data_IF_257588834544
#
_entry.id   IF_257588834544
#
_cell.length_a   1.000
_cell.length_b   1.000
_cell.length_c   1.000
_cell.angle_alpha   90.00
_cell.angle_beta   90.00
_cell.angle_gamma   90.00
#
_symmetry.space_group_name_H-M   'P 1'
#
loop_
_entity.id
_entity.type
_entity.pdbx_description
1 polymer ?
#
# COMPACT_ATOMS: atom_id res chain seq x y z
N UNK A 1 6.40 -11.67 -23.47
CA UNK A 1 7.05 -10.46 -22.62
C UNK A 1 7.86 -10.74 -21.85
N UNK A 2 9.45 -10.00 -21.21
CA UNK A 2 9.86 -10.46 -20.42
C UNK A 2 9.56 -9.44 -19.18
N UNK A 3 9.39 -10.10 -17.82
CA UNK A 3 8.40 -8.93 -17.06
C UNK A 3 9.30 -9.25 -15.54
N UNK A 4 10.18 -8.01 -15.34
CA UNK A 4 10.87 -8.19 -14.27
C UNK A 4 10.16 -8.11 -13.47
N UNK A 5 10.21 -8.90 -12.02
CA UNK A 5 9.52 -8.54 -10.75
C UNK A 5 10.62 -8.38 -9.41
N UNK A 6 10.55 -7.31 -9.46
CA UNK A 6 10.87 -6.47 -8.45
C UNK A 6 11.32 -7.01 -6.84
N UNK A 7 11.43 -8.07 -6.58
CA UNK A 7 11.60 -8.79 -5.33
C UNK A 7 12.66 -9.05 -4.57
N UNK A 8 13.25 -8.99 -3.30
CA UNK A 8 13.94 -9.00 -2.53
C UNK A 8 14.02 -10.84 -2.08
N UNK A 9 13.22 -11.73 -2.62
CA UNK A 9 13.02 -12.97 -2.52
C UNK A 9 12.20 -13.59 -3.37
N UNK A 10 12.58 -14.43 -4.00
CA UNK A 10 11.72 -15.31 -4.65
C UNK A 10 10.42 -16.62 -4.36
N UNK A 11 10.92 -16.72 -2.79
CA UNK A 11 10.37 -17.79 -2.43
C UNK A 11 8.75 -16.97 -1.78
N UNK A 12 9.26 -16.42 -1.65
CA UNK A 12 7.97 -15.27 -0.94
C UNK A 12 6.28 -15.91 -1.82
N UNK A 13 5.10 -16.14 -0.83
CA UNK A 13 3.95 -16.56 -1.65
C UNK A 13 3.76 -15.61 -2.81
N UNK A 14 3.77 -14.58 -2.83
CA UNK A 14 3.29 -13.25 -3.69
C UNK A 14 4.01 -13.28 -5.06
N UNK A 15 5.69 -13.55 -4.46
CA UNK A 15 6.30 -13.43 -5.50
C UNK A 15 6.40 -14.49 -6.89
N UNK A 16 6.37 -15.71 -5.32
CA UNK A 16 6.05 -17.11 -6.52
C UNK A 16 4.60 -17.21 -7.16
N UNK A 17 3.96 -16.54 -7.03
CA UNK A 17 2.38 -16.68 -7.97
C UNK A 17 2.49 -15.33 -9.08
N UNK A 18 3.48 -14.86 -8.90
CA UNK A 18 3.52 -13.74 -9.51
C UNK A 18 4.37 -14.72 -10.99
N UNK A 19 5.50 -14.76 -10.59
CA UNK A 19 6.39 -15.90 -11.42
C UNK A 19 5.29 -17.19 -12.39
N UNK A 20 4.91 -17.64 -11.68
CA UNK A 20 3.60 -19.07 -12.13
C UNK A 20 2.55 -18.22 -12.73
N UNK A 21 2.13 -17.40 -12.45
CA UNK A 21 1.30 -16.44 -13.29
C UNK A 21 1.42 -16.43 -14.64
N UNK A 22 2.74 -15.38 -14.66
CA UNK A 22 3.50 -15.03 -15.80
C UNK A 22 4.18 -15.94 -16.58
N UNK A 23 4.35 -17.30 -16.20
CA UNK A 23 5.11 -18.28 -16.75
C UNK A 23 4.01 -19.43 -17.48
N UNK A 24 2.40 -19.29 -16.91
CA UNK A 24 1.50 -19.76 -17.47
C UNK A 24 0.92 -19.43 -18.70
N UNK A 25 0.82 -17.69 -18.66
CA UNK A 25 0.69 -17.09 -19.55
C UNK A 25 1.55 -16.80 -21.07
N UNK A 26 2.56 -17.20 -20.71
CA UNK A 26 3.75 -17.47 -21.90
C UNK A 26 4.86 -16.40 -21.88
N UNK A 27 4.84 -15.88 -20.28
CA UNK A 27 5.89 -15.10 -20.84
C UNK A 27 7.17 -15.02 -19.93
N UNK A 28 8.48 -14.28 -19.79
CA UNK A 28 9.54 -14.86 -19.19
C UNK A 28 9.75 -14.04 -17.88
N UNK A 29 9.80 -14.38 -16.77
CA UNK A 29 9.72 -13.40 -15.55
C UNK A 29 11.01 -13.57 -15.27
N UNK A 30 11.45 -12.34 -14.49
CA UNK A 30 12.70 -12.54 -14.03
C UNK A 30 12.71 -11.92 -12.56
N UNK A 31 13.49 -12.31 -11.89
CA UNK A 31 13.03 -11.79 -9.97
C UNK A 31 14.66 -11.23 -10.12
N UNK A 32 14.63 -9.32 -9.40
CA UNK A 32 15.43 -8.76 -9.36
C UNK A 32 15.08 -8.30 -8.10
N UNK A 33 16.25 -8.68 -7.01
CA UNK A 33 16.69 -7.82 -6.05
C UNK A 33 16.96 -6.45 -5.75
N UNK A 34 16.07 -5.64 -5.53
CA UNK A 34 16.36 -3.97 -5.85
C UNK A 34 17.66 -3.32 -5.59
N UNK A 35 18.08 -4.61 -3.86
CA UNK A 35 19.57 -4.11 -3.37
C UNK A 35 20.58 -4.59 -4.05
N UNK A 36 20.35 -5.44 -5.12
CA UNK A 36 21.62 -5.83 -5.91
C UNK A 36 21.37 -5.13 -7.16
N UNK A 37 20.63 -4.09 -7.28
CA UNK A 37 20.62 -3.83 -9.10
C UNK A 37 21.25 -2.27 -8.41
N UNK A 38 22.12 -2.45 -8.90
CA UNK A 38 22.70 -0.49 -9.25
C UNK A 38 22.61 0.28 -10.99
N UNK A 39 22.50 1.52 -10.91
CA UNK A 39 21.97 2.01 -12.31
C UNK A 39 23.45 2.95 -12.70
N UNK A 40 23.50 2.63 -13.90
CA UNK A 40 23.98 4.07 -14.58
C UNK A 40 22.98 5.33 -15.24
N UNK A 41 23.56 6.37 -14.64
CA UNK A 41 22.24 7.88 -15.20
C UNK A 41 23.11 8.32 -15.96
N UNK A 42 23.02 8.64 -17.33
CA UNK A 42 23.59 9.28 -18.09
C UNK A 42 22.35 9.79 -19.05
N UNK A 43 23.08 10.93 -19.83
CA UNK A 43 21.65 11.55 -20.81
C UNK A 43 21.26 10.99 -22.12
N UNK A 44 21.82 9.73 -22.04
CA UNK A 44 21.71 9.18 -23.70
C UNK A 44 21.33 7.90 -23.57
N UNK A 45 21.92 6.81 -22.89
CA UNK A 45 21.43 5.57 -22.29
C UNK A 45 21.74 4.91 -20.98
N UNK A 46 20.10 5.11 -20.01
CA UNK A 46 20.18 4.99 -18.88
C UNK A 46 20.35 3.39 -18.74
N UNK A 47 20.94 2.96 -17.82
CA UNK A 47 20.69 1.73 -17.75
C UNK A 47 20.65 0.87 -16.38
N UNK A 48 20.14 -0.59 -16.20
CA UNK A 48 20.20 -1.08 -14.94
C UNK A 48 21.33 -2.16 -14.86
N UNK A 49 22.01 -2.19 -14.17
CA UNK A 49 22.60 -3.44 -13.84
C UNK A 49 22.35 -4.36 -13.09
N UNK A 50 22.36 -5.61 -12.87
CA UNK A 50 22.18 -6.93 -11.97
C UNK A 50 23.25 -7.75 -11.73
N UNK A 51 23.88 -8.10 -10.47
CA UNK A 51 24.73 -8.90 -10.36
C UNK A 51 25.99 -9.22 -11.10
N UNK A 52 26.42 -7.88 -12.12
CA UNK A 52 27.31 -7.76 -13.15
C UNK A 52 26.83 -7.73 -14.26
N UNK A 53 25.74 -8.03 -14.71
CA UNK A 53 25.25 -7.91 -16.07
C UNK A 53 24.10 -6.78 -16.08
N UNK A 54 24.08 -6.11 -17.81
CA UNK A 54 23.27 -5.06 -17.75
C UNK A 54 22.02 -6.11 -18.33
N UNK A 55 20.61 -5.36 -17.77
CA UNK A 55 19.70 -6.08 -17.95
C UNK A 55 19.01 -5.36 -18.95
N UNK A 56 18.75 -6.14 -20.38
CA UNK A 56 18.07 -5.68 -21.00
C UNK A 56 16.85 -6.62 -21.59
N UNK A 57 16.52 -5.74 -22.31
CA UNK A 57 14.72 -6.66 -22.97
C UNK A 57 13.82 -7.04 -22.05
N UNK A 58 13.66 -6.10 -21.40
CA UNK A 58 12.37 -5.96 -19.94
C UNK A 58 10.89 -5.29 -20.90
N UNK A 59 10.35 -5.65 -20.82
CA UNK A 59 9.16 -5.05 -21.55
C UNK A 59 8.19 -4.50 -20.37
N UNK A 60 8.04 -4.95 -19.17
CA UNK A 60 7.50 -4.45 -17.93
C UNK A 60 7.96 -5.23 -16.38
N UNK A 61 7.21 -3.78 -15.76
CA UNK A 61 7.78 -4.11 -14.28
C UNK A 61 6.72 -4.51 -13.34
N UNK A 62 6.79 -5.49 -12.52
CA UNK A 62 6.21 -5.53 -11.32
C UNK A 62 6.59 -5.23 -10.20
N UNK A 63 6.28 -4.04 -9.37
CA UNK A 63 7.03 -3.73 -8.07
C UNK A 63 6.52 -4.14 -6.66
N UNK A 64 7.03 -5.25 -6.05
CA UNK A 64 7.03 -5.50 -5.11
C UNK A 64 8.13 -5.24 -3.69
N UNK A 65 7.98 -4.04 -4.04
CA UNK A 65 9.01 -3.12 -3.29
C UNK A 65 8.44 -3.47 -1.83
N UNK A 66 8.80 -3.54 -0.35
CA UNK A 66 8.82 -3.75 0.45
C UNK A 66 8.91 -1.98 1.31
N UNK A 67 8.30 -1.91 2.38
CA UNK A 67 8.45 -0.18 2.99
C UNK A 67 10.11 -0.27 3.31
N UNK A 68 10.47 -1.34 3.94
CA UNK A 68 12.23 -0.97 4.62
C UNK A 68 12.62 -0.37 3.21
N UNK A 69 12.62 -0.79 1.68
CA UNK A 69 13.57 -0.50 0.80
C UNK A 69 12.87 0.41 -0.38
N UNK A 70 11.63 1.49 0.19
CA UNK A 70 10.67 2.24 -0.63
C UNK A 70 11.86 3.30 -1.40
N UNK A 71 12.91 3.93 -0.79
CA UNK A 71 13.40 4.49 -1.33
C UNK A 71 14.41 4.31 -2.63
N UNK A 72 15.17 3.64 -2.29
CA UNK A 72 16.02 2.77 -3.05
C UNK A 72 15.09 1.81 -4.43
N UNK A 73 14.10 1.24 -3.75
CA UNK A 73 12.86 -0.06 -4.36
C UNK A 73 12.28 1.08 -5.95
N UNK A 74 11.71 2.29 -5.27
CA UNK A 74 11.63 3.55 -5.98
C UNK A 74 12.50 3.92 -7.18
N UNK A 75 13.43 4.22 -6.52
CA UNK A 75 14.67 4.43 -7.29
C UNK A 75 15.28 3.84 -8.84
N UNK A 76 14.95 2.31 -8.44
CA UNK A 76 15.28 1.40 -10.00
C UNK A 76 14.34 0.82 -10.15
N UNK A 77 12.85 1.34 -9.94
CA UNK A 77 12.09 1.38 -10.64
C UNK A 77 12.08 2.46 -11.21
N UNK A 78 12.03 3.55 -11.14
CA UNK A 78 12.07 4.87 -11.90
C UNK A 78 12.84 4.97 -13.13
N UNK A 79 14.03 4.26 -12.94
CA UNK A 79 15.29 3.73 -13.94
C UNK A 79 14.72 3.21 -15.08
N UNK A 80 13.74 1.78 -14.38
CA UNK A 80 13.06 1.44 -15.86
C UNK A 80 11.96 2.16 -16.34
N UNK A 81 11.19 3.16 -15.92
CA UNK A 81 10.16 4.12 -16.40
C UNK A 81 11.12 5.21 -17.37
N UNK A 82 12.23 5.55 -16.49
CA UNK A 82 13.21 6.52 -17.91
C UNK A 82 13.64 5.58 -18.91
N UNK A 83 13.91 4.72 -18.89
CA UNK A 83 14.11 3.68 -19.79
C UNK A 83 12.78 2.93 -21.19
N UNK A 84 11.53 3.70 -20.54
CA UNK A 84 10.71 3.75 -21.35
C UNK A 84 10.14 2.29 -21.07
N UNK A 85 9.90 1.55 -19.84
CA UNK A 85 9.39 0.18 -20.06
C UNK A 85 8.33 0.35 -18.77
N UNK A 86 7.51 -0.37 -18.96
CA UNK A 86 5.96 -0.36 -18.45
C UNK A 86 6.09 -0.40 -16.89
N UNK A 87 6.06 0.26 -15.90
CA UNK A 87 5.91 -0.41 -14.37
C UNK A 87 4.07 -0.96 -14.11
N UNK A 88 3.64 -2.01 -13.97
CA UNK A 88 2.48 -2.19 -12.94
C UNK A 88 1.91 -0.80 -12.21
N UNK A 89 2.72 -0.20 -11.13
CA UNK A 89 2.79 0.67 -10.56
C UNK A 89 3.64 1.53 -10.99
N UNK A 90 3.38 3.31 -11.13
CA UNK A 90 4.83 3.98 -11.10
C UNK A 90 5.29 4.15 -9.72
N UNK A 91 6.55 4.70 -9.65
CA UNK A 91 7.12 4.81 -8.14
C UNK A 91 6.81 6.04 -7.65
N UNK A 92 6.25 7.13 -8.31
CA UNK A 92 5.50 8.63 -7.82
C UNK A 92 4.17 7.65 -6.96
N UNK A 93 3.65 6.76 -7.28
CA UNK A 93 2.29 6.18 -6.83
C UNK A 93 2.66 5.58 -5.71
N UNK A 94 3.87 4.34 -5.74
CA UNK A 94 3.62 4.05 -4.71
C UNK A 94 4.82 4.78 -3.43
N UNK A 95 5.02 5.86 -3.60
CA UNK A 95 6.04 7.12 -2.79
C UNK A 95 4.51 7.24 -2.36
N UNK A 96 3.60 8.27 -3.14
CA UNK A 96 2.55 8.87 -2.30
C UNK A 96 1.68 7.86 -1.25
N UNK A 97 1.81 6.55 -1.85
CA UNK A 97 0.81 5.39 -0.72
C UNK A 97 1.94 5.14 0.66
N UNK A 98 3.09 5.11 0.13
CA UNK A 98 3.90 4.99 1.43
C UNK A 98 3.93 5.90 2.44
N UNK A 99 4.02 7.39 1.84
CA UNK A 99 3.57 8.42 3.13
C UNK A 99 2.29 8.73 3.34
N UNK A 100 2.39 8.20 4.70
CA UNK A 100 1.05 8.33 5.39
C UNK A 100 0.07 9.41 5.06
N UNK A 101 1.09 10.50 5.87
CA UNK A 101 0.56 12.03 6.01
C UNK A 101 -0.24 12.21 4.28
N UNK A 102 0.89 11.90 3.33
CA UNK A 102 0.21 12.56 2.02
C UNK A 102 -0.57 11.87 1.15
N UNK A 103 -0.65 10.46 1.51
CA UNK A 103 -1.65 9.20 1.11
C UNK A 103 -3.03 9.96 1.87
N UNK A 104 -3.05 10.38 3.08
CA UNK A 104 -4.38 11.10 3.96
C UNK A 104 -4.57 12.69 3.28
N UNK A 105 -3.61 13.54 3.17
CA UNK A 105 -4.05 14.76 1.92
C UNK A 105 -4.46 14.72 0.70
N UNK A 106 -4.26 13.54 -0.37
CA UNK A 106 -4.38 13.22 -1.22
C UNK A 106 -5.68 12.94 -1.30
N UNK A 107 -6.20 11.63 -0.45
CA UNK A 107 -7.27 10.86 -0.41
C UNK A 107 -8.68 12.58 -0.01
N UNK A 108 -8.10 13.50 0.66
CA UNK A 108 -8.74 14.39 1.49
C UNK A 108 -9.22 15.51 0.15
N UNK A 109 -7.93 15.80 -0.24
CA UNK A 109 -8.55 16.46 -1.50
C UNK A 109 -9.01 16.21 -2.49
N UNK A 110 -9.22 14.58 -2.80
CA UNK A 110 -10.41 13.92 -3.68
C UNK A 110 -12.07 13.86 -2.83
N UNK A 111 -12.15 13.98 -1.59
CA UNK A 111 -13.43 13.71 -1.01
C UNK A 111 -13.68 12.32 -0.51
N UNK A 112 -12.81 11.63 -0.47
CA UNK A 112 -12.89 9.89 -0.29
C UNK A 112 -13.08 10.08 1.22
N UNK A 113 -14.00 9.46 1.64
CA UNK A 113 -13.89 9.08 3.15
C UNK A 113 -13.02 8.50 4.13
N UNK A 114 -12.38 9.25 5.21
CA UNK A 114 -11.19 8.18 6.01
C UNK A 114 -11.64 9.10 7.38
N UNK A 115 -10.90 8.36 8.66
CA UNK A 115 -11.12 8.69 9.74
C UNK A 115 -10.38 10.33 9.77
N UNK A 116 -11.21 10.74 10.73
CA UNK A 116 -10.17 12.40 11.11
C UNK A 116 -8.91 12.46 11.96
N UNK A 117 -8.18 12.73 11.39
CA UNK A 117 -6.99 12.55 11.26
C UNK A 117 -5.87 13.76 11.35
N UNK A 118 -5.34 13.99 12.87
CA UNK A 118 -4.66 15.24 13.35
C UNK A 118 -2.90 14.75 13.34
N UNK A 119 -1.88 16.12 12.94
CA UNK A 119 -0.70 15.88 12.84
C UNK A 119 -0.31 16.93 13.85
N UNK A 120 0.61 16.36 14.63
CA UNK A 120 1.18 17.91 15.39
C UNK A 120 2.70 17.53 15.51
N UNK A 121 3.94 18.53 15.59
CA UNK A 121 5.35 18.32 15.59
C UNK A 121 5.89 18.95 17.22
N UNK A 122 4.80 19.60 17.82
CA UNK A 122 5.15 20.06 19.41
C UNK A 122 3.90 19.32 20.22
N UNK A 123 4.91 18.80 21.57
CA UNK A 123 4.10 18.32 22.73
C UNK A 123 2.96 19.58 23.32
N UNK A 124 3.00 20.81 23.30
CA UNK A 124 2.62 21.88 23.61
C UNK A 124 1.28 21.58 22.60
N UNK A 125 0.92 21.05 21.23
CA UNK A 125 -0.24 21.22 20.67
C UNK A 125 -1.57 19.83 20.80
N UNK A 126 -0.46 19.46 22.31
CA UNK A 126 -1.41 17.67 22.31
C UNK A 126 -2.93 17.75 22.41
N UNK A 127 -3.33 18.99 23.42
CA UNK A 127 -4.25 18.70 23.69
C UNK A 127 -5.20 19.50 22.62
N UNK A 128 -5.06 20.59 21.93
CA UNK A 128 -5.98 20.89 20.84
C UNK A 128 -5.70 19.17 19.54
N UNK A 129 -4.72 18.98 19.13
CA UNK A 129 -4.70 17.92 18.29
C UNK A 129 -5.81 16.73 18.88
N UNK A 130 -5.92 16.39 20.22
CA UNK A 130 -7.17 15.48 20.62
C UNK A 130 -8.63 16.17 20.85
N UNK A 131 -8.48 17.11 20.54
CA UNK A 131 -10.03 18.09 20.32
C UNK A 131 -10.36 18.03 18.51
N UNK A 132 -9.23 18.44 18.16
CA UNK A 132 -9.72 18.24 16.44
C UNK A 132 -10.01 16.97 16.60
N UNK A 133 -9.31 15.86 17.02
CA UNK A 133 -10.07 14.47 16.41
C UNK A 133 -11.26 14.30 17.03
N UNK A 134 -11.96 14.37 18.09
CA UNK A 134 -13.28 14.06 18.46
C UNK A 134 -12.88 13.33 19.96
N UNK A 135 -11.60 13.99 20.80
CA UNK A 135 -10.68 13.43 21.90
C UNK A 135 -10.77 11.55 22.09
N UNK A 136 -10.59 11.15 23.33
CA UNK A 136 -10.69 9.63 22.86
C UNK A 136 -12.24 8.92 23.06
N UNK A 137 -11.35 7.56 22.81
CA UNK A 137 -11.01 7.08 22.52
C UNK A 137 -9.92 7.36 21.08
N UNK A 138 -9.06 7.05 21.08
CA UNK A 138 -8.10 7.84 19.94
C UNK A 138 -6.60 6.52 19.25
N UNK A 139 -6.86 6.52 17.83
CA UNK A 139 -5.56 6.07 17.49
C UNK A 139 -4.32 6.32 17.40
N UNK A 140 -3.29 6.41 17.81
CA UNK A 140 -1.87 6.99 17.91
C UNK A 140 -1.42 6.01 17.26
N UNK A 141 -0.81 6.58 15.77
CA UNK A 141 0.22 5.82 14.71
C UNK A 141 1.70 6.34 14.69
N UNK A 142 2.81 5.62 14.98
CA UNK A 142 4.10 6.15 14.44
C UNK A 142 4.10 6.08 12.66
N UNK A 143 4.57 7.77 12.01
CA UNK A 143 4.31 7.76 10.68
C UNK A 143 5.31 6.60 10.18
N UNK A 144 6.77 5.92 10.51
CA UNK A 144 7.49 5.51 10.32
C UNK A 144 7.24 3.79 10.19
N UNK A 145 6.42 3.49 11.08
CA UNK A 145 5.71 2.12 11.56
C UNK A 145 5.04 1.13 10.08
N UNK A 146 5.54 -0.15 10.55
CA UNK A 146 4.42 -1.21 9.54
C UNK A 146 4.33 -2.30 10.08
N UNK A 147 2.87 -3.13 9.65
CA UNK A 147 2.54 -3.83 10.39
C UNK A 147 1.97 -4.09 11.36
N UNK A 148 1.02 -2.93 11.87
CA UNK A 148 0.74 -2.26 13.15
C UNK A 148 1.87 -2.57 14.49
N UNK A 149 3.04 -1.83 14.07
CA UNK A 149 3.93 -1.36 15.07
C UNK A 149 4.08 -0.08 15.00
N UNK A 150 4.07 0.81 15.95
CA UNK A 150 4.33 1.75 16.64
C UNK A 150 2.46 2.34 16.68
N UNK A 151 1.29 1.19 16.24
CA UNK A 151 -0.11 1.59 16.44
C UNK A 151 -0.52 1.41 18.00
N UNK A 152 -0.86 2.67 18.25
CA UNK A 152 -1.36 2.21 20.41
C UNK A 152 -3.13 2.96 20.10
N UNK A 153 -3.90 2.31 20.60
CA UNK A 153 -5.11 2.64 20.86
C UNK A 153 -5.19 3.26 22.35
N UNK A 154 -5.80 4.46 22.56
CA UNK A 154 -5.62 5.13 23.71
C UNK A 154 -7.17 5.56 24.34
N UNK A 155 -7.50 4.69 25.53
CA UNK A 155 -8.59 4.38 25.89
C UNK A 155 -9.43 5.85 26.24
N UNK A 156 -8.22 6.58 27.13
CA UNK A 156 -8.34 7.66 27.46
C UNK A 156 -7.17 8.94 27.18
N UNK A 157 -8.42 10.44 27.25
CA UNK A 157 -7.77 11.84 27.39
C UNK A 157 -6.33 11.11 27.91
N UNK A 158 -6.01 11.40 29.59
CA UNK A 158 -4.77 11.18 29.91
C UNK A 158 -3.49 9.65 29.23
N UNK A 159 -4.42 8.67 29.13
CA UNK A 159 -3.47 8.05 28.18
C UNK A 159 -2.72 8.49 26.49
N UNK A 160 -3.74 8.99 26.00
CA UNK A 160 -3.25 9.49 24.88
C UNK A 160 -2.64 10.41 25.13
N UNK A 161 -2.18 11.50 25.92
CA UNK A 161 -1.67 12.58 25.99
C UNK A 161 0.00 12.00 26.62
N UNK A 162 -0.19 10.99 27.69
CA UNK A 162 0.75 10.45 28.05
C UNK A 162 1.76 9.78 27.17
N UNK A 163 0.77 8.75 26.37
CA UNK A 163 1.59 8.02 24.78
C UNK A 163 2.11 9.01 23.52
N UNK A 164 1.56 10.35 23.52
CA UNK A 164 2.17 11.30 22.45
C UNK A 164 3.09 12.02 23.29
N UNK A 165 3.37 12.03 24.12
CA UNK A 165 4.27 13.02 25.07
C UNK A 165 5.67 12.06 24.69
N UNK A 166 5.82 11.16 25.46
CA UNK A 166 6.25 10.04 25.26
C UNK A 166 7.20 9.63 23.85
N UNK A 167 6.10 9.57 22.78
CA UNK A 167 6.71 9.23 20.95
C UNK A 167 7.41 10.62 20.97
N UNK A 168 6.40 11.73 21.61
CA UNK A 168 7.48 13.20 20.74
C UNK A 168 8.59 13.48 21.53
N UNK A 169 8.83 12.67 22.56
CA UNK A 169 10.33 12.98 23.41
C UNK A 169 11.54 12.09 22.97
N UNK A 170 10.92 11.40 21.90
CA UNK A 170 11.97 10.37 21.44
C UNK A 170 11.84 10.72 19.92
N UNK A 171 11.49 12.40 19.78
CA UNK A 171 11.28 12.78 18.37
C UNK A 171 10.58 11.81 17.15
N UNK A 172 9.95 10.92 17.43
CA UNK A 172 8.83 10.08 16.76
C UNK A 172 7.72 11.27 15.95
N UNK A 173 7.93 11.08 14.66
CA UNK A 173 6.82 11.42 14.26
C UNK A 173 5.45 10.84 14.07
N UNK A 174 4.49 11.21 14.73
CA UNK A 174 3.27 10.83 14.68
C UNK A 174 2.09 11.27 14.36
N UNK A 175 1.03 10.34 13.77
CA UNK A 175 -0.70 11.36 13.96
C UNK A 175 -1.27 10.56 15.01
N UNK A 176 -2.61 10.82 15.22
CA UNK A 176 -3.15 11.08 15.82
C UNK A 176 -5.12 10.60 15.20
N UNK A 177 -5.74 9.97 15.34
CA UNK A 177 -6.54 9.41 14.63
C UNK A 177 -7.65 8.73 15.26
N UNK A 178 -8.86 9.51 15.16
CA UNK A 178 -10.45 8.80 15.49
C UNK A 178 -10.38 7.76 15.36
N UNK A 179 -10.98 6.67 16.66
CA UNK A 179 -11.06 5.52 16.62
C UNK A 179 -12.68 5.00 16.09
N UNK A 180 -12.97 4.01 15.51
CA UNK A 180 -13.97 3.89 14.62
C UNK A 180 -14.18 2.36 15.44
N UNK A 181 -15.32 3.06 16.49
CA UNK A 181 -16.18 1.93 17.09
C UNK A 181 -16.57 0.79 16.27
N UNK A 182 -17.57 1.21 15.84
CA UNK A 182 -18.18 1.02 14.95
C UNK A 182 -17.94 -0.53 13.91
N UNK A 183 -16.39 -0.18 13.54
CA UNK A 183 -15.85 -1.07 12.73
C UNK A 183 -15.72 -2.42 13.48
N UNK A 184 -15.56 -2.53 14.67
CA UNK A 184 -15.36 -3.66 15.91
C UNK A 184 -14.14 -4.47 16.08
N UNK A 185 -13.23 -3.79 15.50
CA UNK A 185 -12.22 -4.49 15.11
C UNK A 185 -11.72 -5.13 14.16
N UNK A 186 -12.89 -4.83 13.07
CA UNK A 186 -12.65 -5.60 11.82
C UNK A 186 -12.17 -4.42 10.55
N UNK A 187 -11.68 -4.81 9.57
CA UNK A 187 -11.18 -4.01 8.32
C UNK A 187 -11.68 -5.21 7.03
N UNK A 188 -11.70 -4.14 5.94
CA UNK A 188 -12.10 -4.34 5.21
C UNK A 188 -11.19 -4.20 3.58
N UNK A 189 -10.48 -5.37 3.72
CA UNK A 189 -9.42 -5.64 2.57
C UNK A 189 -10.00 -5.41 1.34
N UNK A 190 -10.02 -4.61 0.07
CA UNK A 190 -10.34 -4.27 -0.65
C UNK A 190 -9.27 -4.66 -2.09
N UNK A 191 -9.54 -5.95 -2.63
CA UNK A 191 -8.02 -5.58 -3.75
C UNK A 191 -8.43 -5.13 -5.61
N UNK A 192 -8.13 -3.78 -5.62
CA UNK A 192 -8.47 -3.04 -6.75
C UNK A 192 -7.15 -3.52 -7.99
N UNK A 193 -7.58 -3.83 -8.94
CA UNK A 193 -7.17 -3.30 -10.10
C UNK A 193 -7.89 -3.13 -11.25
N UNK A 194 -6.75 -1.93 -11.64
CA UNK A 194 -6.85 -0.67 -12.53
C UNK A 194 -8.79 -0.05 -12.17
N UNK A 195 -9.87 -0.17 -12.64
CA UNK A 195 -11.13 0.56 -12.17
C UNK A 195 -12.07 -0.44 -11.64
N UNK A 196 -11.42 -1.48 -11.09
CA UNK A 196 -13.03 -2.20 -10.37
C UNK A 196 -11.75 -3.18 -9.46
N UNK A 197 -12.80 -3.11 -8.21
CA UNK A 197 -12.22 -4.20 -6.96
C UNK A 197 -12.70 -5.69 -7.94
N UNK A 198 -11.15 -6.71 -7.63
CA UNK A 198 -11.60 -8.44 -7.98
C UNK A 198 -12.03 -8.88 -7.15
N UNK A 199 -11.48 -8.64 -5.70
CA UNK A 199 -11.40 -9.19 -4.15
C UNK A 199 -11.89 -8.40 -3.36
N UNK A 200 -12.32 -8.98 -2.49
CA UNK A 200 -12.48 -7.89 -0.94
C UNK A 200 -12.80 -9.44 -0.08
N UNK A 201 -11.99 -9.07 1.38
CA UNK A 201 -12.29 -10.02 2.37
C UNK A 201 -12.13 -9.27 3.60
N UNK A 202 -12.80 -9.67 4.60
CA UNK A 202 -12.82 -9.40 6.14
C UNK A 202 -12.11 -9.89 6.94
N UNK A 203 -11.16 -8.65 7.78
CA UNK A 203 -10.07 -9.33 8.30
C UNK A 203 -10.66 -8.94 9.90
N UNK A 204 -10.48 -9.59 10.94
CA UNK A 204 -11.50 -9.68 12.22
C UNK A 204 -10.16 -9.72 12.94
N UNK A 205 -9.54 -8.74 14.26
CA UNK A 205 -9.00 -8.68 15.41
C UNK A 205 -9.12 -9.72 16.20
N UNK A 206 -8.07 -10.77 16.78
CA UNK A 206 -8.41 -11.61 17.87
C UNK A 206 -9.38 -10.95 18.98
N UNK A 207 -9.90 -11.56 19.70
CA UNK A 207 -10.54 -10.91 21.09
C UNK A 207 -9.39 -10.05 21.98
N UNK A 208 -9.88 -9.01 22.38
CA UNK A 208 -8.77 -7.99 22.86
C UNK A 208 -7.89 -6.92 22.63
N UNK A 209 -8.01 -7.60 21.17
CA UNK A 209 -6.90 -6.76 19.98
C UNK A 209 -7.74 -5.90 19.28
N UNK A 210 -7.33 -5.07 18.71
CA UNK A 210 -8.06 -3.42 17.77
C UNK A 210 -7.61 -3.88 16.09
N UNK A 211 -6.01 -4.30 16.12
CA UNK A 211 -5.87 -4.40 15.04
C UNK A 211 -5.91 -5.86 14.20
N UNK A 212 -6.34 -5.33 13.08
CA UNK A 212 -7.07 -6.58 12.23
C UNK A 212 -6.36 -7.40 11.56
N UNK A 213 -5.00 -6.83 11.64
CA UNK A 213 -3.84 -7.76 10.61
C UNK A 213 -3.61 -9.33 10.69
N UNK A 214 -3.61 -10.05 10.22
CA UNK A 214 -3.38 -11.34 9.79
C UNK A 214 -1.98 -11.82 10.54
N UNK A 215 -1.29 -11.20 10.01
CA UNK A 215 0.31 -11.46 10.97
C UNK A 215 0.11 -11.52 12.43
N UNK A 216 -1.23 -10.62 13.19
CA UNK A 216 -0.80 -10.87 14.64
C UNK A 216 -2.41 -12.06 15.16
N UNK A 217 -2.34 -12.79 14.33
CA UNK A 217 -3.39 -13.78 14.84
C UNK A 217 -4.85 -13.07 14.22
N UNK A 218 -5.24 -12.15 13.23
CA UNK A 218 -6.09 -11.92 12.87
C UNK A 218 -7.07 -12.72 11.67
N UNK A 219 -8.42 -13.46 11.47
CA UNK A 219 -8.92 -14.24 11.01
C UNK A 219 -9.04 -12.98 9.74
N UNK A 220 -9.43 -14.22 8.38
CA UNK A 220 -9.90 -13.25 7.08
C UNK A 220 -11.16 -13.92 7.05
N UNK A 221 -11.84 -13.79 6.40
CA UNK A 221 -13.05 -14.65 5.55
C UNK A 221 -13.22 -13.50 4.01
N UNK A 222 -14.21 -14.57 3.64
CA UNK A 222 -15.06 -13.60 2.62
C UNK A 222 -15.91 -12.88 2.48
N UNK A 223 -15.93 -11.58 2.36
CA UNK A 223 -17.52 -10.73 2.10
C UNK A 223 -17.52 -10.08 0.96
N UNK A 224 -18.93 -10.03 1.49
CA UNK A 224 -19.70 -8.86 0.23
C UNK A 224 -19.51 -7.60 0.33
N UNK A 225 -19.02 -6.61 -0.36
CA UNK A 225 -18.80 -4.89 -0.25
C UNK A 225 -20.27 -4.19 -0.59
N UNK A 226 -20.28 -3.51 -0.33
CA UNK A 226 -21.35 -2.68 -0.88
C UNK A 226 -21.03 -1.87 -1.79
N UNK A 227 -21.70 -1.48 -3.02
CA UNK A 227 -21.53 -0.38 -4.15
C UNK A 227 -20.66 0.73 -3.48
N UNK A 228 -20.99 1.29 -2.61
CA UNK A 228 -20.37 2.50 -2.17
C UNK A 228 -18.93 1.90 -1.15
N UNK A 229 -18.69 1.16 -0.59
CA UNK A 229 -17.14 0.23 -0.82
C UNK A 229 -16.66 0.22 -1.96
N UNK A 230 -17.22 -0.24 -2.91
CA UNK A 230 -16.38 -0.61 -3.96
C UNK A 230 -16.22 0.77 -4.65
N UNK A 231 -16.56 1.82 -4.79
CA UNK A 231 -16.27 2.96 -5.39
C UNK A 231 -14.97 3.95 -4.34
N UNK A 232 -15.44 3.42 -3.22
CA UNK A 232 -14.22 4.55 -2.58
C UNK A 232 -13.14 3.71 -2.56
N UNK A 233 -13.48 2.34 -2.58
CA UNK A 233 -11.41 1.51 -2.95
C UNK A 233 -11.16 2.37 -4.04
N UNK A 234 -11.40 1.95 -5.07
CA UNK A 234 -11.27 2.85 -6.12
C UNK A 234 -11.17 3.65 -6.42
N UNK A 235 -11.82 4.78 -5.77
CA UNK A 235 -11.42 6.14 -5.88
C UNK A 235 -9.95 6.86 -5.22
N UNK A 236 -10.45 5.81 -3.77
CA UNK A 236 -8.62 5.50 -3.40
C UNK A 236 -7.32 5.22 -4.05
N UNK A 237 -7.18 4.00 -4.30
CA UNK A 237 -6.35 3.97 -5.33
C UNK A 237 -6.28 4.92 -6.63
N UNK A 238 -6.87 5.31 -7.37
CA UNK A 238 -6.96 6.29 -8.44
C UNK A 238 -6.21 7.45 -7.87
N UNK A 239 -6.34 7.81 -6.46
CA UNK A 239 -6.02 9.05 -5.72
C UNK A 239 -4.48 9.29 -5.68
N UNK A 240 -3.92 7.58 -5.57
CA UNK A 240 -2.69 7.59 -5.30
C UNK A 240 -1.64 7.50 -6.37
N UNK A 241 -3.06 7.24 -7.61
CA UNK A 241 -2.11 6.98 -9.00
C UNK A 241 -1.77 5.00 -9.27
N UNK A 242 -2.26 4.37 -8.50
CA UNK A 242 -2.34 2.66 -8.31
C UNK A 242 -2.66 1.92 -9.48
N UNK A 243 -2.66 1.79 -10.15
CA UNK A 243 -3.11 0.40 -11.17
C UNK A 243 -3.42 -0.72 -10.16
N UNK A 244 -2.67 -1.28 -9.18
CA UNK A 244 -2.82 -2.39 -8.62
C UNK A 244 -2.85 -1.86 -7.23
N UNK A 245 -3.57 -1.99 -5.83
CA UNK A 245 -3.66 -1.43 -4.92
C UNK A 245 -4.57 -2.60 -3.99
N UNK A 246 -4.00 -2.57 -2.55
CA UNK A 246 -4.51 -3.36 -1.29
C UNK A 246 -5.67 -1.73 -0.84
N UNK A 247 -6.62 -1.91 -0.89
CA UNK A 247 -7.58 -0.57 0.34
C UNK A 247 -8.09 -1.17 1.16
N UNK A 248 -7.72 -0.59 2.84
CA UNK A 248 -8.10 -0.98 3.96
C UNK A 248 -9.50 -0.41 4.06
N UNK A 249 -10.59 -0.52 4.08
CA UNK A 249 -11.81 0.34 4.59
C UNK A 249 -12.38 0.06 6.13
N UNK A 250 -12.58 0.63 6.72
CA UNK A 250 -13.57 0.80 7.93
C UNK A 250 -15.14 0.87 7.54
N UNK A 251 -16.12 0.05 8.41
CA UNK A 251 -17.35 0.54 8.27
C UNK A 251 -17.34 1.68 9.03
N UNK A 252 -18.40 2.35 8.87
CA UNK A 252 -18.66 3.45 10.19
C UNK A 252 -20.15 3.84 9.64
N UNK A 253 -20.85 4.28 11.00
CA UNK A 253 -22.15 5.42 10.63
C UNK A 253 -22.14 6.72 9.51
N UNK A 254 -20.81 6.85 9.04
CA UNK A 254 -20.54 8.20 7.85
C UNK A 254 -20.17 7.54 6.71
N UNK A 255 -20.50 5.87 6.72
CA UNK A 255 -19.95 5.29 5.39
C UNK A 255 -18.80 4.97 5.25
N UNK A 256 -18.24 4.17 4.55
CA UNK A 256 -16.80 3.54 4.53
C UNK A 256 -15.77 4.40 4.47
N UNK A 257 -15.01 4.55 4.85
CA UNK A 257 -13.70 5.05 5.83
C UNK A 257 -11.86 4.54 5.07
N UNK A 258 -11.37 4.97 4.18
CA UNK A 258 -10.28 4.58 3.96
C UNK A 258 -9.46 4.22 5.27
N UNK A 259 -8.81 3.20 5.45
CA UNK A 259 -7.68 3.53 6.49
C UNK A 259 -6.51 3.46 5.85
N UNK A 260 -6.47 3.11 4.67
CA UNK A 260 -4.58 2.98 4.13
C UNK A 260 -4.86 2.26 3.03
N UNK A 261 -3.57 2.69 1.79
CA UNK A 261 -3.55 2.52 0.47
C UNK A 261 -2.27 1.70 0.35
N UNK A 262 -2.44 0.66 -0.36
CA UNK A 262 -0.92 -0.41 0.24
C UNK A 262 -0.77 -0.25 -1.62
N UNK A 263 0.36 -0.14 -2.04
CA UNK A 263 1.16 -0.37 -3.00
C UNK A 263 1.59 -1.63 -3.58
N UNK A 264 1.68 -2.79 -2.39
CA UNK A 264 2.30 -3.90 -2.70
C UNK A 264 1.50 -4.66 -2.04
N UNK A 265 -0.02 -5.12 -1.87
CA UNK A 265 -0.52 -5.64 -1.60
C UNK A 265 -0.06 -7.80 -1.65
N UNK A 266 -0.42 -7.93 -0.37
CA UNK A 266 -0.07 -9.57 -0.24
C UNK A 266 -1.23 -10.42 -1.08
N UNK A 267 -0.56 -11.12 -1.84
CA UNK A 267 -1.72 -11.95 -2.47
C UNK A 267 -1.75 -13.12 -1.50
N UNK A 268 -1.28 -13.92 -0.88
CA UNK A 268 -1.90 -15.24 0.39
C UNK A 268 -3.18 -14.92 0.88
N UNK A 269 -3.48 -14.04 2.04
CA UNK A 269 -4.56 -13.92 2.38
C UNK A 269 -6.00 -14.15 1.55
N UNK A 270 -5.86 -13.06 0.60
CA UNK A 270 -6.41 -12.69 -0.66
C UNK A 270 -6.92 -13.51 -1.33
N UNK A 271 -6.14 -14.49 -2.09
CA UNK A 271 -6.08 -15.89 -2.70
C UNK A 271 -6.93 -16.78 -2.21
N UNK A 272 -6.19 -17.19 -0.81
CA UNK A 272 -6.96 -18.34 -0.12
C UNK A 272 -8.20 -18.01 0.63
N UNK A 273 -8.69 -16.55 0.83
CA UNK A 273 -10.25 -16.36 1.44
C UNK A 273 -10.85 -15.95 0.63
N UNK A 274 -10.69 -15.91 -1.00
CA UNK A 274 -11.81 -15.96 -1.78
C UNK A 274 -11.63 -16.91 -3.40
N UNK A 275 -10.90 -17.86 -3.04
CA UNK A 275 -10.18 -19.04 -4.32
C UNK A 275 -10.12 -18.35 -5.68
N UNK A 276 -9.88 -17.18 -5.94
CA UNK A 276 -9.34 -16.23 -6.95
C UNK A 276 -7.96 -16.73 -7.53
N UNK A 277 -7.69 -16.56 -8.57
CA UNK A 277 -6.10 -16.48 -9.03
C UNK A 277 -5.89 -14.75 -9.33
N UNK A 278 -5.60 -14.04 -8.28
CA UNK A 278 -5.68 -12.93 -8.38
C UNK A 278 -4.02 -12.33 -8.67
N UNK A 279 -3.12 -13.37 -8.87
CA UNK A 279 -2.00 -13.75 -9.65
C UNK A 279 -2.00 -13.27 -11.22
N UNK A 280 -2.71 -14.09 -11.61
CA UNK A 280 -3.22 -14.22 -12.86
C UNK A 280 -3.98 -13.09 -13.85
N UNK A 281 -4.44 -12.44 -12.62
CA UNK A 281 -5.23 -11.07 -12.97
C UNK A 281 -4.34 -9.91 -12.89
N UNK A 282 -3.82 -9.95 -12.20
CA UNK A 282 -2.22 -8.85 -12.64
C UNK A 282 -1.69 -8.88 -13.54
N UNK A 283 -1.26 -10.37 -13.99
CA UNK A 283 -0.75 -10.06 -14.92
C UNK A 283 -1.50 -10.12 -16.47
N UNK A 284 -2.89 -10.22 -16.30
CA UNK A 284 -3.57 -10.08 -17.90
C UNK A 284 -3.60 -8.81 -17.81
N UNK A 285 -4.00 -7.62 -16.28
CA UNK A 285 -3.89 -6.51 -16.67
C UNK A 285 -2.67 -5.82 -17.29
N UNK A 286 -1.82 -6.48 -16.77
CA UNK A 286 -0.59 -5.75 -17.04
C UNK A 286 0.00 -5.46 -18.74
N UNK A 287 -0.68 -7.39 -19.38
CA UNK A 287 -0.66 -7.02 -20.58
C UNK A 287 -1.08 -6.70 -21.50
N UNK A 288 -2.37 -6.06 -20.76
CA UNK A 288 -3.42 -5.27 -21.81
C UNK A 288 -2.89 -3.51 -21.99
N UNK A 289 -2.07 -3.81 -20.81
CA UNK A 289 -1.78 -1.89 -20.68
C UNK A 289 -0.01 -2.08 -20.89
N UNK A 290 0.20 -2.59 -20.76
CA UNK A 290 2.23 -2.69 -21.57
C UNK A 290 2.41 -2.13 -22.80
N UNK A 291 1.19 -3.16 -23.64
CA UNK A 291 1.10 -2.88 -25.16
C UNK A 291 0.56 -1.32 -25.68
N UNK A 292 0.18 -0.78 -24.76
CA UNK A 292 0.01 1.26 -25.00
C UNK A 292 1.13 1.83 -24.61
N UNK A 293 2.09 1.05 -23.70
CA UNK A 293 3.07 1.89 -23.50
C UNK A 293 3.00 3.23 -22.25
N UNK A 294 1.45 3.32 -21.96
CA UNK A 294 1.24 4.37 -21.28
C UNK A 294 0.95 4.50 -19.86
N UNK A 295 1.79 5.40 -19.51
CA UNK A 295 1.99 5.81 -18.00
C UNK A 295 1.15 6.79 -17.24
N UNK A 296 0.74 6.89 -16.07
CA UNK A 296 -0.29 8.20 -16.03
C UNK A 296 0.56 9.39 -15.62
N UNK A 297 2.02 9.04 -15.42
CA UNK A 297 3.09 10.56 -15.35
C UNK A 297 4.11 10.44 -16.57
N UNK A 298 3.77 9.23 -16.98
CA UNK A 298 4.62 9.54 -18.70
C UNK A 298 6.21 9.61 -18.45
N UNK A 299 6.12 8.91 -16.90
CA UNK A 299 7.91 9.02 -16.65
C UNK A 299 8.76 10.82 -15.77
N UNK A 300 7.60 11.63 -15.96
CA UNK A 300 7.48 12.89 -15.39
C UNK A 300 7.73 12.96 -13.43
N UNK A 301 7.54 11.52 -12.95
CA UNK A 301 7.75 11.90 -11.61
C UNK A 301 6.87 12.50 -10.74
#
# INVERSE_FOLDING_TARGET
MKIAILSRNKNLYSTRRLIEAAEHRGHEPVVLDVLRCYMNINSNEPEIHFKGDKIVGVDAVVPRIGASVTFYGCAVLRQFEMMGIYPLNESVAITRSRDKLRSLQLLSRKGVGMPITGFANKPDDVKDLLDMVGGAPVVIKLLEGTQGIGVVLAETRKAAESVIEAFMGLKANIMVQEYIKEAGGADIRCFVIGDKVIAAMKRQAQEGEFRSNLHRGGSASLIRITPEERKTAVAAAKAMGLNVAGVDLLRSERGPLVMEVNSSPGLEGIEKATGKDIAGMIIEFMEKKAASKRTATRGKG
#
